data_IF_409737277318
#
_entry.id   IF_409737277318
#
_cell.length_a   1.000
_cell.length_b   1.000
_cell.length_c   1.000
_cell.angle_alpha   90.00
_cell.angle_beta   90.00
_cell.angle_gamma   90.00
#
_symmetry.space_group_name_H-M   'P 1'
#
loop_
_entity.id
_entity.type
_entity.pdbx_description
1 polymer ?
#
# COMPACT_ATOMS: atom_id res chain seq x y z
N UNK A 1 59.62 -44.16 8.24
CA UNK A 1 58.57 -43.60 9.05
C UNK A 1 57.72 -42.23 8.10
N UNK A 2 56.75 -42.61 7.66
CA UNK A 2 55.78 -41.23 6.78
C UNK A 2 56.22 -40.05 7.07
N UNK A 3 56.20 -39.29 6.00
CA UNK A 3 54.89 -38.48 6.29
C UNK A 3 55.22 -37.72 4.60
N UNK A 4 54.29 -37.99 3.65
CA UNK A 4 53.50 -37.29 2.78
C UNK A 4 52.82 -36.11 3.28
N UNK A 5 52.96 -34.85 2.54
CA UNK A 5 51.90 -34.09 3.28
C UNK A 5 51.88 -32.79 1.99
N UNK A 6 51.23 -33.38 0.85
CA UNK A 6 50.14 -33.27 0.61
C UNK A 6 49.78 -31.80 0.08
N UNK A 7 50.59 -31.26 -1.09
CA UNK A 7 49.98 -30.20 -1.89
C UNK A 7 48.21 -30.51 -1.85
N UNK A 8 47.20 -29.79 -1.28
CA UNK A 8 46.09 -29.75 -1.73
C UNK A 8 46.01 -28.54 -2.50
N UNK A 9 45.55 -28.96 -3.37
CA UNK A 9 45.13 -28.02 -4.53
C UNK A 9 44.08 -27.93 -3.74
N UNK A 10 43.99 -26.48 -3.96
CA UNK A 10 42.57 -25.95 -3.65
C UNK A 10 41.93 -25.84 -4.98
N UNK A 11 41.06 -26.38 -5.53
CA UNK A 11 40.22 -26.34 -6.16
C UNK A 11 39.52 -25.49 -6.18
N UNK A 12 39.85 -23.90 -6.70
CA UNK A 12 39.16 -22.83 -6.72
C UNK A 12 37.83 -23.08 -7.91
N UNK A 13 36.98 -23.74 -6.91
CA UNK A 13 35.29 -23.88 -7.95
C UNK A 13 35.45 -22.69 -7.86
N UNK A 14 35.19 -22.50 -9.29
CA UNK A 14 34.16 -21.38 -10.19
C UNK A 14 33.25 -21.60 -9.65
N UNK A 15 32.89 -20.58 -8.52
CA UNK A 15 31.26 -19.91 -8.84
C UNK A 15 30.25 -19.99 -9.90
N UNK A 16 29.42 -21.01 -9.45
CA UNK A 16 28.32 -21.27 -10.65
C UNK A 16 27.52 -19.81 -11.22
N UNK A 17 27.57 -19.45 -11.94
CA UNK A 17 27.01 -18.37 -12.63
C UNK A 17 25.18 -18.21 -12.20
N UNK A 18 24.55 -16.93 -11.54
CA UNK A 18 23.04 -17.10 -11.91
C UNK A 18 22.46 -17.74 -13.23
N UNK A 19 22.73 -17.47 -14.48
CA UNK A 19 22.45 -17.89 -15.68
C UNK A 19 22.34 -19.34 -15.42
N UNK A 20 23.54 -20.12 -14.95
CA UNK A 20 23.54 -21.58 -14.83
C UNK A 20 22.45 -22.40 -13.63
N UNK A 21 22.28 -21.49 -12.51
CA UNK A 21 21.88 -21.91 -11.66
C UNK A 21 20.13 -21.48 -10.90
N UNK A 22 19.68 -20.82 -11.18
CA UNK A 22 18.64 -20.17 -11.24
C UNK A 22 18.09 -19.03 -13.12
N UNK A 23 18.12 -20.19 -14.29
CA UNK A 23 17.52 -19.73 -15.44
C UNK A 23 16.29 -19.10 -15.32
N UNK A 24 15.45 -19.07 -15.04
CA UNK A 24 14.30 -18.81 -14.24
C UNK A 24 14.40 -16.67 -13.98
N UNK A 25 15.20 -16.96 -13.06
CA UNK A 25 15.42 -15.53 -12.66
C UNK A 25 16.01 -14.31 -13.62
N UNK A 26 17.35 -15.28 -14.27
CA UNK A 26 17.87 -15.06 -15.12
C UNK A 26 17.08 -14.54 -16.64
N UNK A 27 16.22 -15.20 -16.19
CA UNK A 27 15.31 -14.39 -17.67
C UNK A 27 14.34 -13.49 -17.56
N UNK A 28 14.23 -12.81 -16.17
CA UNK A 28 13.99 -11.54 -15.59
C UNK A 28 14.85 -9.92 -15.33
N UNK A 29 16.14 -10.23 -15.96
CA UNK A 29 17.37 -9.67 -16.30
C UNK A 29 16.63 -8.48 -17.23
N UNK A 30 16.97 -7.18 -16.62
CA UNK A 30 16.63 -5.74 -17.51
C UNK A 30 18.31 -5.71 -18.12
N UNK A 31 18.57 -6.23 -19.69
CA UNK A 31 19.69 -6.46 -20.57
C UNK A 31 19.73 -4.70 -20.81
N UNK A 32 19.02 -3.94 -20.90
CA UNK A 32 18.91 -2.16 -21.53
C UNK A 32 19.61 -1.22 -20.18
N UNK A 33 18.94 -1.66 -19.20
CA UNK A 33 19.57 -0.80 -17.78
C UNK A 33 20.70 -1.81 -16.98
N UNK A 34 21.00 -2.88 -17.31
CA UNK A 34 22.02 -3.43 -16.92
C UNK A 34 23.69 -3.29 -17.19
N UNK A 35 23.21 -2.52 -18.73
CA UNK A 35 24.16 -2.77 -20.15
C UNK A 35 25.05 -3.91 -20.13
N UNK A 36 26.51 -3.56 -19.67
CA UNK A 36 27.86 -4.53 -20.33
C UNK A 36 27.30 -5.94 -18.74
N UNK A 37 26.41 -5.68 -17.24
CA UNK A 37 26.54 -6.62 -16.41
C UNK A 37 25.45 -7.34 -17.25
N UNK A 38 25.66 -9.20 -17.41
CA UNK A 38 25.01 -10.38 -17.70
C UNK A 38 25.47 -11.27 -16.69
N UNK A 39 23.85 -12.00 -16.45
CA UNK A 39 23.42 -13.03 -15.72
C UNK A 39 24.67 -14.12 -15.49
N UNK A 40 25.20 -14.10 -16.79
CA UNK A 40 26.32 -15.45 -16.51
C UNK A 40 27.68 -14.87 -15.66
N UNK A 41 27.88 -13.26 -15.30
CA UNK A 41 29.31 -12.92 -14.65
C UNK A 41 28.52 -12.48 -13.33
N UNK A 42 27.36 -13.12 -13.02
CA UNK A 42 27.45 -13.05 -11.28
C UNK A 42 27.02 -14.24 -10.75
N UNK A 43 27.18 -14.69 -9.37
CA UNK A 43 26.44 -15.67 -8.74
C UNK A 43 25.10 -15.21 -8.27
N UNK A 44 24.45 -16.22 -8.03
CA UNK A 44 23.05 -15.88 -7.08
C UNK A 44 23.58 -15.16 -5.70
N UNK A 45 24.46 -15.36 -5.03
CA UNK A 45 25.14 -14.54 -3.91
C UNK A 45 25.34 -13.45 -3.98
N UNK A 46 25.43 -12.83 -5.15
CA UNK A 46 26.00 -11.17 -5.56
C UNK A 46 25.28 -10.38 -4.47
N UNK A 47 26.02 -8.92 -3.89
CA UNK A 47 25.24 -7.77 -3.05
C UNK A 47 25.41 -6.98 -4.73
N UNK A 48 25.58 -6.97 -5.63
CA UNK A 48 25.48 -6.21 -6.76
C UNK A 48 23.92 -5.88 -7.35
N UNK A 49 23.76 -4.39 -6.79
CA UNK A 49 22.15 -4.40 -7.14
C UNK A 49 22.07 -4.41 -9.24
N UNK A 50 20.84 -5.14 -9.64
CA UNK A 50 20.71 -5.30 -10.99
C UNK A 50 19.50 -4.93 -11.36
N UNK A 51 18.59 -4.34 -12.05
CA UNK A 51 17.43 -4.30 -12.49
C UNK A 51 17.00 -5.62 -13.33
N UNK A 52 15.69 -5.40 -13.16
CA UNK A 52 15.36 -6.43 -13.10
C UNK A 52 13.38 -6.21 -14.12
N UNK A 53 12.83 -6.88 -14.78
CA UNK A 53 11.89 -7.01 -15.24
C UNK A 53 10.91 -7.86 -15.09
N UNK A 54 9.45 -7.91 -14.73
CA UNK A 54 8.63 -9.14 -14.55
C UNK A 54 7.53 -9.06 -15.63
N UNK A 55 7.74 -10.27 -15.92
CA UNK A 55 6.38 -10.72 -17.27
C UNK A 55 5.06 -10.67 -17.35
N UNK A 56 4.52 -10.19 -15.98
CA UNK A 56 3.05 -9.90 -15.21
C UNK A 56 2.59 -8.28 -15.73
N UNK A 57 3.41 -6.90 -16.10
CA UNK A 57 3.58 -5.99 -16.62
C UNK A 57 4.22 -5.04 -17.00
N UNK A 58 4.44 -4.60 -18.02
CA UNK A 58 5.44 -3.91 -18.50
C UNK A 58 6.13 -2.47 -17.77
N UNK A 59 5.13 -2.20 -16.88
CA UNK A 59 5.94 -1.34 -15.72
C UNK A 59 6.61 -1.78 -15.00
N UNK A 60 6.59 -3.11 -14.49
CA UNK A 60 7.07 -3.92 -13.35
C UNK A 60 8.41 -4.20 -13.66
N UNK A 61 9.20 -2.72 -13.44
CA UNK A 61 10.65 -3.01 -13.54
C UNK A 61 11.19 -2.48 -11.75
N UNK A 62 12.07 -2.97 -11.58
CA UNK A 62 12.75 -2.49 -10.22
C UNK A 62 14.41 -2.99 -9.93
N UNK A 63 14.90 -2.55 -9.40
CA UNK A 63 16.70 -2.74 -8.81
C UNK A 63 16.10 -3.42 -7.25
N UNK A 64 17.17 -4.61 -7.35
CA UNK A 64 17.46 -5.28 -6.10
C UNK A 64 18.88 -5.62 -5.98
N UNK A 65 19.60 -6.20 -4.96
CA UNK A 65 20.69 -6.79 -5.13
C UNK A 65 20.39 -8.82 -5.52
N UNK A 66 21.05 -8.75 -6.43
CA UNK A 66 21.23 -9.74 -6.75
C UNK A 66 20.52 -11.24 -5.70
N UNK A 67 21.40 -11.41 -4.56
CA UNK A 67 20.84 -12.19 -3.76
C UNK A 67 19.95 -12.00 -3.03
N UNK A 68 19.31 -10.99 -3.36
CA UNK A 68 18.28 -10.65 -2.79
C UNK A 68 16.97 -11.64 -4.02
N UNK A 69 16.70 -11.38 -4.90
CA UNK A 69 16.22 -11.74 -5.50
C UNK A 69 16.07 -13.63 -6.15
N UNK A 70 17.64 -13.70 -5.83
CA UNK A 70 18.02 -15.15 -6.05
C UNK A 70 18.46 -16.23 -4.98
N UNK A 71 18.72 -15.59 -4.00
CA UNK A 71 18.74 -16.48 -2.79
C UNK A 71 18.01 -16.46 -1.72
N UNK A 72 17.20 -15.21 -1.36
CA UNK A 72 16.00 -14.73 -0.40
C UNK A 72 14.30 -15.02 -1.38
N UNK A 73 14.69 -15.23 -2.69
CA UNK A 73 13.10 -15.61 -3.23
C UNK A 73 12.18 -14.65 -2.98
N UNK A 74 12.92 -12.84 -3.11
CA UNK A 74 12.45 -12.18 -2.98
C UNK A 74 11.49 -11.42 -4.71
N UNK A 75 10.42 -12.01 -4.41
CA UNK A 75 9.04 -11.66 -5.76
C UNK A 75 9.72 -10.09 -6.47
N UNK A 76 8.74 -9.80 -7.48
CA UNK A 76 8.75 -8.54 -8.31
C UNK A 76 8.49 -7.47 -6.99
N UNK A 77 8.81 -6.13 -7.17
CA UNK A 77 8.72 -5.34 -5.93
C UNK A 77 7.29 -5.09 -6.11
N UNK A 78 6.72 -4.62 -7.24
CA UNK A 78 5.65 -4.66 -7.90
C UNK A 78 4.16 -4.99 -7.95
N UNK A 79 4.58 -6.30 -7.86
CA UNK A 79 3.63 -7.27 -7.48
C UNK A 79 3.22 -7.15 -6.45
N UNK A 80 4.29 -7.09 -5.00
CA UNK A 80 4.15 -7.16 -4.01
C UNK A 80 3.69 -5.79 -3.34
N UNK A 81 3.23 -4.85 -3.92
CA UNK A 81 2.87 -3.76 -3.87
C UNK A 81 3.83 -2.77 -2.69
N UNK A 82 5.32 -3.27 -2.89
CA UNK A 82 6.29 -2.25 -2.33
C UNK A 82 6.78 -1.25 -2.85
N UNK A 83 6.46 -1.01 -4.23
CA UNK A 83 6.51 -0.34 -5.36
C UNK A 83 5.27 0.42 -5.92
N UNK A 84 5.09 1.35 -6.28
CA UNK A 84 3.34 1.83 -6.76
C UNK A 84 4.20 2.31 -8.33
N UNK A 85 3.31 1.75 -9.29
CA UNK A 85 3.65 1.92 -10.53
C UNK A 85 2.08 2.50 -11.31
N UNK A 86 1.80 2.59 -12.60
CA UNK A 86 0.19 2.62 -13.22
C UNK A 86 -0.10 1.61 -12.71
N UNK A 87 0.35 0.53 -13.09
CA UNK A 87 -0.83 -0.73 -13.24
C UNK A 87 -1.08 -1.32 -11.63
N UNK A 88 -0.36 -0.73 -10.60
CA UNK A 88 -0.71 -1.26 -9.95
C UNK A 88 -1.59 -0.17 -8.41
N UNK A 89 -1.60 1.15 -9.02
CA UNK A 89 -1.99 2.12 -8.38
C UNK A 89 -3.32 1.85 -8.08
N UNK A 90 -3.70 2.67 -6.12
CA UNK A 90 -5.19 2.93 -6.37
C UNK A 90 -6.07 3.31 -7.30
N UNK A 91 -5.59 4.41 -8.27
CA UNK A 91 -7.09 4.71 -9.22
C UNK A 91 -7.00 3.41 -10.30
N UNK A 92 -5.91 2.90 -10.69
CA UNK A 92 -6.26 2.03 -11.55
C UNK A 92 -7.02 0.47 -10.38
N UNK A 93 -6.49 0.73 -9.43
CA UNK A 93 -7.24 -0.97 -8.73
C UNK A 93 -8.34 -0.86 -8.03
N UNK A 94 -8.73 0.28 -7.58
CA UNK A 94 -9.91 0.41 -6.82
C UNK A 94 -10.21 2.41 -7.38
N UNK A 95 -10.82 2.58 -8.53
CA UNK A 95 -11.06 3.45 -9.22
C UNK A 95 -12.10 4.45 -8.47
N UNK A 96 -13.33 3.64 -7.84
CA UNK A 96 -14.32 3.81 -7.19
C UNK A 96 -13.47 4.77 -5.69
N UNK A 97 -13.07 3.95 -5.06
CA UNK A 97 -12.27 4.39 -3.69
C UNK A 97 -11.73 5.99 -4.43
N UNK A 98 -10.66 5.58 -5.51
CA UNK A 98 -9.96 6.45 -5.65
C UNK A 98 -10.47 7.67 -5.91
N UNK A 99 -11.46 7.72 -6.51
CA UNK A 99 -12.57 9.04 -6.45
C UNK A 99 -12.73 10.02 -5.09
N UNK A 100 -13.01 9.37 -3.95
CA UNK A 100 -12.89 9.46 -2.44
C UNK A 100 -11.86 10.36 -2.61
N UNK A 101 -10.72 9.81 -2.62
CA UNK A 101 -9.20 10.89 -2.18
C UNK A 101 -8.83 12.28 -2.21
N UNK A 102 -8.66 12.67 -0.81
CA UNK A 102 -9.07 14.11 -0.98
C UNK A 102 -7.95 15.13 -0.76
N UNK A 103 -7.19 14.98 -2.42
CA UNK A 103 -5.87 15.47 -2.78
C UNK A 103 -5.74 16.91 -2.05
N UNK A 104 -6.63 17.83 -1.57
CA UNK A 104 -6.00 19.06 -1.04
C UNK A 104 -5.70 18.96 0.45
N UNK A 105 -6.21 17.88 1.11
CA UNK A 105 -5.36 17.90 2.38
C UNK A 105 -4.37 16.34 2.25
N UNK A 106 -3.79 16.01 1.48
CA UNK A 106 -2.69 14.81 1.15
C UNK A 106 -1.46 15.46 0.63
N UNK A 107 -0.93 16.51 0.42
CA UNK A 107 -0.25 17.41 -0.11
C UNK A 107 0.10 16.95 -1.47
N UNK A 108 1.53 16.29 -2.08
CA UNK A 108 1.65 15.85 -3.34
C UNK A 108 0.66 14.21 -3.53
N UNK A 109 1.03 13.93 -2.87
CA UNK A 109 0.53 12.46 -2.67
C UNK A 109 -1.11 12.32 -3.51
N UNK A 110 -1.72 11.15 -4.85
CA UNK A 110 -2.76 11.13 -5.27
C UNK A 110 -2.90 9.65 -5.39
N UNK A 111 -4.56 9.33 -5.84
CA UNK A 111 -4.80 7.91 -6.32
C UNK A 111 -3.88 7.06 -7.19
N UNK A 112 -3.03 7.77 -7.38
CA UNK A 112 -2.19 7.63 -8.63
C UNK A 112 -0.55 7.01 -8.18
N UNK A 113 -0.21 7.58 -6.58
CA UNK A 113 0.93 7.27 -6.23
C UNK A 113 0.77 6.33 -5.43
N UNK A 114 -0.17 6.16 -4.84
CA UNK A 114 -0.37 4.89 -3.49
C UNK A 114 -1.00 3.86 -4.05
N UNK A 115 -0.92 2.33 -3.25
CA UNK A 115 -1.50 1.45 -3.79
C UNK A 115 -2.85 0.90 -2.46
N UNK A 116 -3.74 0.19 -3.19
CA UNK A 116 -5.15 0.14 -2.43
C UNK A 116 -4.23 -1.27 -1.14
N UNK A 117 -3.25 -1.34 -0.75
CA UNK A 117 -2.99 -2.51 0.63
C UNK A 117 -2.00 -1.35 1.69
N UNK A 118 -1.68 0.24 1.05
CA UNK A 118 -1.46 0.98 2.22
C UNK A 118 -1.70 1.07 3.59
N UNK A 119 -1.07 0.81 4.39
CA UNK A 119 -1.36 1.63 5.45
C UNK A 119 -1.13 3.01 6.51
N UNK A 120 -0.61 3.74 5.29
CA UNK A 120 -0.88 4.88 5.57
C UNK A 120 -2.03 5.45 5.13
N UNK A 121 -2.38 6.83 6.46
CA UNK A 121 -3.15 7.10 6.89
C UNK A 121 -3.71 8.77 5.28
N UNK A 122 -4.49 8.58 4.88
CA UNK A 122 -5.08 9.59 3.51
C UNK A 122 -6.29 10.04 4.08
N UNK A 123 -6.36 11.38 3.85
CA UNK A 123 -7.71 11.86 3.85
C UNK A 123 -8.39 11.70 2.57
N UNK A 124 -9.63 11.28 2.99
CA UNK A 124 -11.21 11.01 2.01
C UNK A 124 -12.14 11.86 2.12
N UNK A 125 -12.99 12.20 1.14
CA UNK A 125 -13.78 12.98 1.05
C UNK A 125 -15.24 12.50 0.38
N UNK A 126 -16.29 11.89 0.91
CA UNK A 126 -17.57 11.57 -0.13
C UNK A 126 -18.55 12.02 -0.73
N UNK A 127 -18.87 12.05 -1.96
CA UNK A 127 -19.73 13.22 -2.46
C UNK A 127 -21.03 13.00 -1.64
N UNK A 128 -21.19 12.63 -0.67
CA UNK A 128 -23.13 12.84 0.42
C UNK A 128 -22.46 13.83 1.14
N UNK A 129 -21.57 14.77 1.25
CA UNK A 129 -21.72 15.90 2.35
C UNK A 129 -20.48 16.74 2.17
N UNK A 130 -20.55 18.17 2.22
CA UNK A 130 -19.12 18.82 2.28
C UNK A 130 -18.29 18.94 2.90
N UNK A 131 -19.03 17.92 4.47
CA UNK A 131 -18.18 18.11 5.53
C UNK A 131 -17.90 16.57 5.51
N UNK A 132 -18.60 15.59 5.15
CA UNK A 132 -17.83 14.35 4.76
C UNK A 132 -16.49 14.08 4.56
N UNK A 133 -15.58 14.73 5.32
CA UNK A 133 -13.58 14.48 4.98
C UNK A 133 -13.29 14.01 6.23
N UNK A 134 -12.50 12.40 5.87
CA UNK A 134 -11.86 11.85 7.33
C UNK A 134 -10.69 11.03 6.84
N UNK A 135 -9.85 10.84 8.02
CA UNK A 135 -8.38 9.91 7.52
C UNK A 135 -8.89 8.58 8.22
N UNK A 136 -8.07 7.94 7.06
CA UNK A 136 -8.40 6.54 7.02
C UNK A 136 -6.93 6.10 6.06
N UNK A 137 -6.23 4.45 6.40
CA UNK A 137 -5.85 3.96 5.37
C UNK A 137 -6.88 3.46 4.04
N UNK A 138 -6.12 3.47 2.91
CA UNK A 138 -6.79 2.76 1.74
C UNK A 138 -6.96 0.94 2.05
N UNK A 139 -6.36 0.44 2.88
CA UNK A 139 -6.15 -0.90 3.25
C UNK A 139 -7.64 -0.84 3.67
N UNK A 140 -7.94 0.18 4.89
CA UNK A 140 -9.14 -0.36 5.70
C UNK A 140 -10.79 0.08 4.59
N UNK A 141 -10.27 1.02 3.44
CA UNK A 141 -11.42 0.89 2.43
C UNK A 141 -11.32 -0.11 1.17
N UNK A 142 -10.19 -0.70 1.06
CA UNK A 142 -10.59 -1.37 0.20
C UNK A 142 -10.75 -2.91 0.33
N UNK A 143 -9.69 -3.51 1.74
CA UNK A 143 -10.04 -4.63 1.88
C UNK A 143 -10.94 -4.88 3.32
N UNK A 144 -11.07 -4.13 4.13
CA UNK A 144 -11.99 -3.81 4.73
C UNK A 144 -13.41 -2.85 4.44
N UNK A 145 -13.49 -2.63 3.23
CA UNK A 145 -15.05 -1.72 2.86
C UNK A 145 -15.03 -0.92 4.34
N UNK A 146 -14.43 -0.23 4.64
CA UNK A 146 -14.70 0.76 5.73
C UNK A 146 -15.61 2.27 5.09
N UNK A 147 -16.52 2.10 5.80
CA UNK A 147 -17.37 3.17 4.88
C UNK A 147 -17.12 4.96 5.19
N UNK A 148 -17.88 5.91 4.45
CA UNK A 148 -17.60 7.13 5.06
C UNK A 148 -17.97 6.75 6.68
N UNK A 149 -18.10 7.40 7.56
CA UNK A 149 -18.16 7.30 8.98
C UNK A 149 -19.07 8.24 8.92
N UNK A 150 -19.56 9.45 8.46
CA UNK A 150 -20.34 10.07 8.34
C UNK A 150 -22.24 9.85 7.68
N UNK A 151 -21.38 9.00 6.53
CA UNK A 151 -22.79 8.19 6.14
C UNK A 151 -23.15 7.14 6.92
N UNK A 152 -22.22 6.60 7.78
CA UNK A 152 -22.38 5.29 8.47
C UNK A 152 -22.99 6.02 10.12
N UNK A 153 -23.04 6.88 10.62
CA UNK A 153 -23.55 7.47 11.52
C UNK A 153 -22.29 7.09 12.71
N UNK A 154 -21.29 6.94 12.32
CA UNK A 154 -20.30 6.85 13.43
C UNK A 154 -19.60 8.35 13.11
N UNK A 155 -19.58 8.91 12.73
CA UNK A 155 -19.44 10.52 12.76
C UNK A 155 -20.32 11.48 12.80
N UNK A 156 -20.63 12.85 13.50
CA UNK A 156 -21.40 13.60 13.45
C UNK A 156 -21.00 14.20 12.33
N UNK A 157 -22.06 15.27 11.76
CA UNK A 157 -21.97 16.02 10.39
C UNK A 157 -23.13 16.67 10.36
N UNK A 158 -23.29 17.90 9.71
CA UNK A 158 -24.46 18.41 9.80
C UNK A 158 -25.26 18.07 8.38
N UNK A 159 -25.55 16.81 8.16
CA UNK A 159 -26.40 15.77 7.52
C UNK A 159 -26.67 14.63 8.03
N UNK A 160 -26.15 14.63 9.17
CA UNK A 160 -27.02 13.23 9.56
C UNK A 160 -26.99 13.19 11.60
N UNK A 161 -27.04 14.85 12.40
CA UNK A 161 -26.95 15.36 13.35
C UNK A 161 -28.73 14.77 13.86
N UNK A 162 -28.72 14.63 15.22
CA UNK A 162 -29.85 14.80 15.70
C UNK A 162 -31.31 15.40 15.17
N UNK A 163 -31.35 17.02 14.94
CA UNK A 163 -31.18 18.41 14.53
C UNK A 163 -31.70 17.90 12.91
N UNK A 164 -30.96 17.63 12.41
CA UNK A 164 -31.04 17.37 10.69
C UNK A 164 -31.93 16.37 10.90
N UNK A 165 -31.54 15.03 11.17
CA UNK A 165 -32.50 14.09 10.38
C UNK A 165 -33.90 14.11 11.32
N UNK A 166 -34.03 14.45 12.75
CA UNK A 166 -35.76 14.64 13.44
C UNK A 166 -35.52 16.06 13.91
N UNK A 167 -36.03 17.10 13.78
CA UNK A 167 -36.00 18.11 13.69
C UNK A 167 -37.36 17.96 15.11
N UNK A 168 -38.27 17.23 14.54
CA UNK A 168 -39.24 17.57 15.92
C UNK A 168 -38.91 16.49 17.46
N UNK A 169 -37.74 15.79 17.57
CA UNK A 169 -36.98 15.01 18.70
C UNK A 169 -36.12 16.07 19.24
N UNK A 170 -36.01 16.44 17.87
CA UNK A 170 -34.69 18.05 18.98
C UNK A 170 -35.17 18.90 19.42
N UNK A 171 -36.77 19.52 19.07
CA UNK A 171 -37.11 20.75 19.35
C UNK A 171 -37.57 19.96 20.59
N UNK A 172 -37.88 19.08 21.12
CA UNK A 172 -38.06 18.20 22.62
C UNK A 172 -37.11 18.57 23.47
N UNK A 173 -35.73 18.67 22.92
CA UNK A 173 -34.67 18.72 23.58
C UNK A 173 -34.43 19.26 25.13
N UNK A 174 -34.16 18.62 26.35
CA UNK A 174 -33.57 19.31 27.85
C UNK A 174 -32.25 20.13 27.55
N UNK A 175 -31.97 21.31 27.36
CA UNK A 175 -30.91 22.00 27.15
C UNK A 175 -30.01 21.58 28.40
N UNK A 176 -31.47 22.00 29.50
CA UNK A 176 -30.72 21.98 31.06
C UNK A 176 -30.27 20.94 31.71
N UNK A 177 -30.48 19.65 30.92
CA UNK A 177 -30.06 18.47 31.15
C UNK A 177 -28.79 17.65 30.66
N UNK A 178 -28.91 18.50 29.30
CA UNK A 178 -27.79 17.57 28.38
C UNK A 178 -26.77 18.73 29.01
N UNK A 179 -26.93 20.00 29.18
CA UNK A 179 -25.52 20.84 29.52
C UNK A 179 -25.24 21.49 28.24
N UNK A 180 -23.83 20.93 27.90
CA UNK A 180 -23.50 21.52 26.53
C UNK A 180 -23.36 20.68 25.19
N UNK A 181 -24.67 19.29 25.13
CA UNK A 181 -24.29 18.83 24.15
C UNK A 181 -26.00 19.18 23.46
N UNK A 182 -25.77 19.50 22.36
CA UNK A 182 -26.69 19.71 21.49
C UNK A 182 -27.61 18.99 20.44
N UNK A 183 -28.61 18.60 19.96
CA UNK A 183 -28.98 17.84 18.43
C UNK A 183 -28.28 18.32 17.43
N UNK A 184 -26.86 19.00 17.62
CA UNK A 184 -26.34 18.91 16.25
C UNK A 184 -24.91 18.45 16.79
N UNK A 185 -24.87 18.16 17.69
CA UNK A 185 -23.49 17.66 18.03
C UNK A 185 -23.47 15.61 18.32
N UNK A 186 -24.81 15.56 17.84
CA UNK A 186 -25.13 13.98 18.13
C UNK A 186 -26.06 13.32 17.09
N UNK A 187 -25.26 11.89 16.77
CA UNK A 187 -26.13 11.15 15.61
C UNK A 187 -27.08 10.31 16.31
N UNK A 188 -28.20 9.14 15.86
CA UNK A 188 -28.99 8.15 16.43
C UNK A 188 -27.79 7.06 16.48
N UNK A 189 -26.66 6.74 16.53
CA UNK A 189 -26.02 6.03 16.43
C UNK A 189 -24.80 6.14 17.71
N UNK A 190 -25.16 7.35 18.48
CA UNK A 190 -24.08 7.72 19.67
C UNK A 190 -24.99 7.38 20.89
N UNK A 191 -24.46 6.43 21.80
CA UNK A 191 -24.55 5.94 22.58
C UNK A 191 -25.05 6.67 24.07
N UNK A 192 -24.82 7.87 23.88
CA UNK A 192 -25.48 8.97 25.15
C UNK A 192 -26.74 8.90 25.32
N UNK A 193 -27.76 8.54 26.56
CA UNK A 193 -28.80 8.98 27.02
C UNK A 193 -28.79 10.24 26.90
N UNK A 194 -30.02 11.03 26.36
CA UNK A 194 -30.29 12.26 27.02
C UNK A 194 -31.93 12.47 26.90
N UNK A 195 -31.92 13.47 27.24
CA UNK A 195 -33.55 14.12 28.35
C UNK A 195 -34.26 15.21 27.31
#
# INVERSE_FOLDING_TARGET
>A
MYNKNNDLIKATTKTPSLQETHPEIAAEWDYERNGSLKPNMVSAGSHRLAHWKCPKGPDHEWATAIRHRARRGHGCSICANRIVVPSNCLAKTHPNIAKEFYTPMNGVETSLTISAGSNKYFYWKCAQGDDHIWKTSPQKRTLFNSPCPYCNNTKVSTTNSLASNYPHIAAEWDYKKNGELTPDLITTKNMKSVF
#
